data_IF_635735773406
#
_entry.id   IF_635735773406
#
_cell.length_a   1.000
_cell.length_b   1.000
_cell.length_c   1.000
_cell.angle_alpha   90.00
_cell.angle_beta   90.00
_cell.angle_gamma   90.00
#
_symmetry.space_group_name_H-M   'P 1'
#
loop_
_entity.id
_entity.type
_entity.pdbx_description
1 polymer ?
#
# COMPACT_ATOMS: atom_id res chain seq x y z
N UNK A 1 -47.23 -20.49 -13.06
CA UNK A 1 -46.17 -19.54 -12.35
C UNK A 1 -44.96 -19.88 -13.18
N UNK A 2 -44.51 -18.81 -13.09
CA UNK A 2 -43.12 -18.49 -14.22
C UNK A 2 -41.99 -19.17 -12.86
N UNK A 3 -40.60 -20.12 -13.79
CA UNK A 3 -39.65 -20.62 -13.22
C UNK A 3 -38.90 -19.46 -12.05
N UNK A 4 -38.70 -18.16 -12.68
CA UNK A 4 -38.45 -17.27 -12.20
C UNK A 4 -38.99 -16.68 -10.81
N UNK A 5 -39.91 -16.76 -10.62
CA UNK A 5 -40.82 -16.22 -9.49
C UNK A 5 -40.29 -17.19 -8.00
N UNK A 6 -40.60 -18.62 -8.41
CA UNK A 6 -40.22 -19.31 -7.76
C UNK A 6 -38.32 -19.50 -7.15
N UNK A 7 -37.77 -19.78 -8.23
CA UNK A 7 -36.28 -18.56 -7.92
C UNK A 7 -35.69 -17.88 -7.33
N UNK A 8 -36.89 -16.65 -7.44
CA UNK A 8 -36.77 -15.56 -6.46
C UNK A 8 -37.51 -15.64 -5.12
N UNK A 9 -38.15 -16.57 -4.78
CA UNK A 9 -38.68 -16.55 -3.30
C UNK A 9 -37.80 -17.79 -2.29
N UNK A 10 -37.35 -18.85 -3.54
CA UNK A 10 -36.05 -19.30 -2.51
C UNK A 10 -35.05 -18.70 -2.37
N UNK A 11 -34.46 -18.02 -3.36
CA UNK A 11 -33.42 -17.21 -3.18
C UNK A 11 -33.89 -16.02 -1.58
N UNK A 12 -35.21 -15.85 -1.23
CA UNK A 12 -35.78 -14.85 -0.52
C UNK A 12 -35.56 -15.63 0.58
N UNK A 13 -36.55 -16.46 0.98
CA UNK A 13 -36.34 -17.78 1.85
C UNK A 13 -34.53 -17.90 2.24
N UNK A 14 -33.93 -18.37 1.71
CA UNK A 14 -32.25 -18.59 1.83
C UNK A 14 -32.45 -17.19 2.79
N UNK A 15 -31.92 -16.06 2.35
CA UNK A 15 -31.43 -15.27 2.65
C UNK A 15 -32.00 -14.69 4.19
N UNK A 16 -33.52 -14.88 4.25
CA UNK A 16 -34.39 -15.06 5.83
C UNK A 16 -33.81 -15.64 6.85
N UNK A 17 -33.84 -17.46 6.14
CA UNK A 17 -33.07 -18.39 7.04
C UNK A 17 -32.07 -17.98 7.88
N UNK A 18 -31.19 -17.26 6.67
CA UNK A 18 -30.03 -16.79 7.13
C UNK A 18 -29.56 -15.84 8.13
N UNK A 19 -30.19 -14.64 8.24
CA UNK A 19 -30.33 -13.72 9.35
C UNK A 19 -31.05 -14.02 10.55
N UNK A 20 -31.86 -14.96 10.49
CA UNK A 20 -32.12 -15.73 11.88
C UNK A 20 -31.40 -16.71 12.41
N UNK A 21 -29.75 -17.22 12.01
CA UNK A 21 -28.74 -17.52 12.60
C UNK A 21 -28.02 -16.72 13.75
N UNK A 22 -27.70 -15.38 13.30
CA UNK A 22 -27.18 -14.05 13.57
C UNK A 22 -27.94 -14.10 14.96
N UNK A 23 -29.50 -14.12 15.04
CA UNK A 23 -30.22 -13.67 15.71
C UNK A 23 -30.09 -14.68 17.25
N UNK A 24 -29.78 -15.80 17.10
CA UNK A 24 -30.03 -17.13 17.98
C UNK A 24 -28.65 -17.07 18.73
N UNK A 25 -27.74 -16.21 18.33
CA UNK A 25 -26.68 -16.03 19.50
C UNK A 25 -26.78 -15.60 21.19
N UNK A 26 -25.77 -16.28 21.99
CA UNK A 26 -26.45 -15.79 23.73
C UNK A 26 -25.37 -14.66 23.51
N UNK A 27 -26.57 -13.71 24.19
CA UNK A 27 -25.90 -11.82 24.23
C UNK A 27 -24.65 -11.72 25.17
N UNK A 28 -23.97 -12.64 25.67
CA UNK A 28 -22.89 -13.03 26.45
C UNK A 28 -21.52 -13.11 25.48
N UNK A 29 -22.28 -13.76 24.20
CA UNK A 29 -21.15 -14.16 23.48
C UNK A 29 -21.08 -13.05 22.29
N UNK A 30 -22.70 -12.61 22.05
CA UNK A 30 -22.51 -11.18 21.13
C UNK A 30 -21.50 -10.49 22.10
N UNK A 31 -21.65 -9.69 22.86
CA UNK A 31 -20.32 -8.57 23.83
C UNK A 31 -19.38 -9.06 23.44
N UNK A 32 -19.05 -10.35 23.66
CA UNK A 32 -17.18 -10.52 23.58
C UNK A 32 -16.97 -10.62 22.31
N UNK A 33 -17.68 -11.18 21.12
CA UNK A 33 -17.33 -10.89 19.78
C UNK A 33 -17.27 -9.58 19.04
N UNK A 34 -18.06 -8.47 19.96
CA UNK A 34 -18.13 -7.61 19.97
C UNK A 34 -17.15 -6.40 19.80
N UNK A 35 -16.40 -6.54 20.99
CA UNK A 35 -15.22 -6.39 21.75
C UNK A 35 -14.23 -6.52 21.02
N UNK A 36 -14.25 -7.68 20.58
CA UNK A 36 -12.85 -8.28 19.45
C UNK A 36 -13.11 -7.68 18.30
N UNK A 37 -14.42 -7.59 17.46
CA UNK A 37 -14.17 -6.67 16.50
C UNK A 37 -14.32 -4.91 16.78
N UNK A 38 -14.55 -4.58 17.23
CA UNK A 38 -13.76 -3.22 17.74
C UNK A 38 -12.36 -3.14 17.71
N UNK A 39 -11.52 -4.08 18.44
CA UNK A 39 -10.44 -3.98 18.90
C UNK A 39 -9.39 -4.16 17.99
N UNK A 40 -9.47 -4.83 16.56
CA UNK A 40 -9.27 -5.26 15.13
C UNK A 40 -9.51 -4.03 14.63
N UNK A 41 -10.79 -3.30 14.71
CA UNK A 41 -10.48 -2.50 14.22
C UNK A 41 -10.30 -0.91 14.21
N UNK A 42 -10.02 -0.92 15.81
CA UNK A 42 -8.82 0.23 15.84
C UNK A 42 -7.71 0.00 15.47
N UNK A 43 -6.86 -1.42 15.25
CA UNK A 43 -5.86 -1.65 15.56
C UNK A 43 -5.38 -1.27 13.70
N UNK A 44 -6.36 -1.80 12.88
CA UNK A 44 -6.71 -1.63 11.51
C UNK A 44 -7.06 0.16 11.26
N UNK A 45 -7.26 0.42 11.99
CA UNK A 45 -7.21 2.41 12.16
C UNK A 45 -5.72 2.99 12.33
N UNK A 46 -5.07 2.52 13.15
CA UNK A 46 -3.89 2.94 13.23
C UNK A 46 -2.91 2.40 12.25
N UNK A 47 -2.93 1.66 11.55
CA UNK A 47 -1.48 1.15 10.45
C UNK A 47 -1.37 -0.26 10.76
N UNK A 48 -1.78 -0.90 11.51
CA UNK A 48 -1.65 -2.23 11.58
C UNK A 48 -2.45 -2.99 11.00
N UNK A 49 -1.76 -4.41 10.25
CA UNK A 49 -2.07 -5.48 9.65
C UNK A 49 -3.04 -6.75 10.86
N UNK A 50 -3.86 -7.15 10.15
CA UNK A 50 -4.72 -8.18 11.11
C UNK A 50 -4.37 -9.56 10.20
N UNK A 51 -4.16 -11.03 10.42
CA UNK A 51 -4.13 -12.05 10.48
C UNK A 51 -5.65 -12.66 10.28
N UNK A 52 -5.22 -13.58 8.91
CA UNK A 52 -6.46 -13.90 8.24
C UNK A 52 -7.43 -14.91 9.10
N UNK A 53 -6.30 -15.40 10.41
CA UNK A 53 -6.79 -16.50 11.53
C UNK A 53 -7.55 -15.62 12.50
N UNK A 54 -7.47 -14.40 12.41
CA UNK A 54 -7.92 -13.23 13.72
C UNK A 54 -9.01 -13.05 13.19
N UNK A 55 -9.31 -12.78 11.59
CA UNK A 55 -10.31 -12.75 10.91
C UNK A 55 -11.03 -13.39 10.98
N UNK A 56 -11.14 -14.91 10.37
CA UNK A 56 -11.77 -16.15 10.26
C UNK A 56 -12.69 -16.65 11.98
N UNK A 57 -11.76 -16.36 13.12
CA UNK A 57 -11.88 -15.98 14.31
C UNK A 57 -13.40 -15.58 15.27
N UNK A 58 -13.43 -13.84 14.49
CA UNK A 58 -14.31 -13.15 14.84
C UNK A 58 -15.43 -13.20 13.79
N UNK A 59 -15.78 -13.17 12.38
CA UNK A 59 -16.70 -13.50 11.47
C UNK A 59 -17.31 -14.48 12.08
N UNK A 60 -18.51 -14.97 11.20
CA UNK A 60 -19.62 -15.99 11.28
C UNK A 60 -19.12 -16.88 9.68
N UNK A 61 -19.51 -17.71 9.76
CA UNK A 61 -19.01 -18.71 8.40
C UNK A 61 -19.70 -17.74 7.32
N UNK A 62 -20.87 -17.16 7.19
CA UNK A 62 -21.64 -16.46 6.62
C UNK A 62 -20.53 -14.71 5.84
N UNK A 63 -19.97 -14.43 7.09
CA UNK A 63 -19.26 -12.83 6.79
C UNK A 63 -17.75 -13.64 6.24
N UNK A 64 -17.55 -14.57 6.77
CA UNK A 64 -15.96 -14.96 6.15
C UNK A 64 -16.24 -15.00 4.55
N UNK A 65 -17.41 -16.15 4.04
CA UNK A 65 -17.93 -16.25 2.62
C UNK A 65 -17.82 -14.92 2.34
N UNK A 66 -18.66 -13.65 2.35
CA UNK A 66 -19.08 -12.87 2.01
C UNK A 66 -17.39 -12.12 2.17
N UNK A 67 -16.61 -12.09 2.94
CA UNK A 67 -15.28 -11.44 2.66
C UNK A 67 -14.62 -12.09 1.64
N UNK A 68 -14.76 -13.36 2.18
CA UNK A 68 -13.96 -14.53 0.90
C UNK A 68 -14.46 -14.35 -0.79
N UNK A 69 -15.68 -14.17 -1.44
CA UNK A 69 -16.22 -13.79 -2.43
C UNK A 69 -15.55 -12.38 -2.68
N UNK A 70 -16.02 -11.39 -1.61
CA UNK A 70 -15.16 -9.68 -2.13
C UNK A 70 -13.92 -10.04 -1.97
N UNK A 71 -13.12 -10.79 -1.79
CA UNK A 71 -12.23 -10.95 -1.87
C UNK A 71 -11.52 -11.93 -3.08
N UNK A 72 -12.41 -12.70 -3.55
CA UNK A 72 -12.32 -13.72 -4.79
C UNK A 72 -11.86 -12.40 -6.39
N UNK A 73 -12.74 -11.16 -6.51
CA UNK A 73 -11.56 -10.49 -7.25
C UNK A 73 -10.75 -9.78 -6.64
N UNK A 74 -10.28 -9.63 -5.80
CA UNK A 74 -8.84 -9.56 -5.28
C UNK A 74 -7.69 -10.75 -5.77
N UNK A 75 -8.83 -12.00 -5.60
CA UNK A 75 -7.92 -13.28 -6.14
C UNK A 75 -7.73 -13.74 -7.66
N UNK A 76 -8.11 -12.54 -8.29
CA UNK A 76 -7.33 -12.27 -9.66
C UNK A 76 -5.99 -13.26 -9.49
N UNK A 77 -5.52 -13.89 -10.40
CA UNK A 77 -4.24 -14.83 -9.94
C UNK A 77 -3.43 -14.18 -10.73
N UNK A 78 -2.82 -13.12 -10.17
CA UNK A 78 -1.06 -12.44 -10.43
C UNK A 78 -0.65 -13.78 -9.58
N UNK A 79 -0.17 -15.15 -10.22
CA UNK A 79 0.94 -16.08 -10.58
C UNK A 79 1.18 -15.81 -11.89
N UNK A 80 0.56 -14.79 -12.61
CA UNK A 80 1.35 -13.93 -13.39
C UNK A 80 1.41 -12.60 -12.78
N UNK A 81 2.41 -12.31 -11.63
CA UNK A 81 3.13 -11.56 -10.98
C UNK A 81 3.46 -10.68 -12.09
N UNK A 82 2.74 -9.26 -12.11
CA UNK A 82 3.74 -8.53 -12.61
C UNK A 82 5.12 -8.39 -11.90
N UNK A 83 6.04 -9.07 -11.81
CA UNK A 83 7.16 -8.81 -11.64
C UNK A 83 7.38 -7.54 -11.53
N UNK A 84 8.34 -6.93 -10.91
CA UNK A 84 8.90 -5.37 -10.99
C UNK A 84 9.78 -5.65 -11.60
N UNK A 85 9.76 -4.77 -12.93
CA UNK A 85 10.56 -4.73 -14.11
C UNK A 85 12.44 -4.75 -13.58
N UNK A 86 13.19 -5.80 -13.62
CA UNK A 86 13.96 -5.87 -13.36
C UNK A 86 15.40 -4.95 -13.15
N UNK A 87 15.10 -4.07 -14.32
CA UNK A 87 15.46 -2.83 -15.27
C UNK A 87 15.13 -1.59 -14.15
N UNK A 88 14.23 -1.97 -13.54
CA UNK A 88 14.13 -0.83 -12.04
C UNK A 88 15.27 -0.95 -10.75
N UNK A 89 15.76 -1.87 -10.80
CA UNK A 89 16.35 -2.44 -9.34
C UNK A 89 17.69 -1.06 -9.44
N UNK A 90 18.07 -0.97 -10.83
CA UNK A 90 19.42 -0.23 -10.61
C UNK A 90 18.73 1.35 -10.09
N UNK A 91 17.84 1.54 -10.59
CA UNK A 91 17.30 2.67 -10.18
C UNK A 91 16.92 2.68 -8.39
N UNK A 92 16.45 2.10 -7.83
CA UNK A 92 15.94 1.67 -6.79
C UNK A 92 17.89 1.36 -5.52
N UNK A 93 18.74 0.78 -6.63
CA UNK A 93 19.90 1.09 -5.75
C UNK A 93 20.51 2.49 -5.60
N UNK A 94 19.97 3.26 -6.44
CA UNK A 94 21.08 4.52 -6.45
C UNK A 94 19.74 5.08 -5.45
N UNK A 95 18.37 5.38 -5.45
CA UNK A 95 17.70 5.89 -4.47
C UNK A 95 17.73 5.59 -3.15
N UNK A 96 17.85 4.36 -3.04
CA UNK A 96 18.33 4.20 -1.88
C UNK A 96 20.11 4.44 -0.70
N UNK A 97 21.07 4.68 -2.31
CA UNK A 97 21.87 5.59 -1.83
C UNK A 97 21.84 6.98 -1.75
N UNK A 98 20.98 7.51 -2.26
CA UNK A 98 20.79 9.00 -2.17
C UNK A 98 20.05 9.34 -0.62
N UNK A 99 18.80 7.87 -0.24
CA UNK A 99 18.34 8.26 1.25
C UNK A 99 19.54 8.01 2.18
N UNK A 100 20.58 7.15 1.76
CA UNK A 100 21.52 7.06 2.94
C UNK A 100 21.87 8.54 3.48
N UNK A 101 22.59 9.03 2.01
CA UNK A 101 23.10 10.05 2.52
C UNK A 101 22.25 11.06 2.95
N UNK A 102 21.49 11.28 2.27
CA UNK A 102 20.24 12.26 3.10
C UNK A 102 20.11 12.03 4.50
N UNK A 103 19.79 10.78 4.80
CA UNK A 103 19.15 10.74 6.25
C UNK A 103 20.79 10.72 7.13
N UNK A 104 22.06 10.35 6.81
CA UNK A 104 22.87 10.38 7.62
C UNK A 104 23.65 12.09 7.56
N UNK A 105 23.36 13.03 6.60
CA UNK A 105 23.39 14.70 6.77
C UNK A 105 22.66 14.99 7.43
N UNK A 106 21.18 14.61 7.45
CA UNK A 106 20.35 14.95 8.59
C UNK A 106 20.50 14.65 10.11
N UNK A 107 21.26 13.75 10.25
CA UNK A 107 21.38 13.06 11.69
C UNK A 107 23.22 14.06 12.17
N UNK A 108 23.78 14.25 10.75
CA UNK A 108 25.19 14.68 11.64
C UNK A 108 25.31 16.35 11.96
N UNK A 109 25.65 16.56 12.78
CA UNK A 109 25.88 17.98 13.75
C UNK A 109 26.44 19.08 12.96
N UNK A 110 26.46 20.19 12.98
CA UNK A 110 27.10 21.32 12.11
C UNK A 110 27.90 22.08 13.34
N UNK A 111 29.10 21.80 14.19
CA UNK A 111 29.37 22.63 15.11
C UNK A 111 31.12 23.53 14.72
N UNK A 112 31.11 24.47 15.80
CA UNK A 112 32.11 25.53 15.19
C UNK A 112 33.37 24.70 15.12
N UNK A 113 33.39 22.80 15.54
CA UNK A 113 34.73 22.76 15.62
C UNK A 113 34.80 21.63 14.17
N UNK A 114 33.30 21.72 13.19
CA UNK A 114 33.20 21.05 12.35
C UNK A 114 34.09 21.24 11.13
N UNK A 115 35.42 19.39 11.04
CA UNK A 115 36.16 19.72 9.81
C UNK A 115 36.18 20.48 8.33
N UNK A 116 36.03 21.10 8.14
CA UNK A 116 35.72 22.06 6.45
C UNK A 116 36.74 22.09 5.61
N UNK A 117 36.66 21.42 4.25
CA UNK A 117 37.26 21.09 3.31
C UNK A 117 37.69 22.42 2.59
N UNK A 118 38.97 22.15 1.82
CA UNK A 118 39.83 23.29 0.81
C UNK A 118 38.88 23.70 0.14
N UNK A 119 37.21 23.25 0.02
CA UNK A 119 36.21 24.02 -1.11
C UNK A 119 35.40 24.54 0.09
N UNK A 120 35.37 24.58 1.11
CA UNK A 120 34.69 25.33 2.45
C UNK A 120 33.41 24.81 2.63
N UNK A 121 33.21 23.77 2.64
CA UNK A 121 32.47 22.54 2.95
C UNK A 121 32.33 21.37 4.30
N UNK A 122 31.65 21.92 4.89
CA UNK A 122 31.49 21.12 6.13
C UNK A 122 31.02 19.44 5.99
N UNK A 123 31.29 18.82 6.73
CA UNK A 123 30.66 17.17 6.20
C UNK A 123 29.06 17.16 6.43
N UNK A 124 28.50 17.81 6.54
CA UNK A 124 26.78 17.47 6.35
C UNK A 124 26.81 17.85 4.81
N UNK A 125 27.23 19.00 4.68
CA UNK A 125 26.78 19.72 3.14
C UNK A 125 27.75 18.69 1.98
N UNK A 126 28.84 18.18 2.85
CA UNK A 126 29.31 17.25 1.70
C UNK A 126 28.59 15.90 1.13
N UNK A 127 27.57 15.45 2.52
CA UNK A 127 26.85 14.30 2.62
C UNK A 127 25.56 14.63 1.39
N UNK A 128 25.11 16.04 1.91
CA UNK A 128 23.99 16.34 1.08
C UNK A 128 23.77 16.05 -1.15
N UNK A 129 26.25 16.65 -0.90
CA UNK A 129 26.19 16.76 -2.42
C UNK A 129 26.36 15.68 -2.34
N UNK A 130 26.63 14.23 -1.83
CA UNK A 130 26.39 12.98 -2.27
C UNK A 130 24.90 11.98 -2.68
N UNK A 131 24.23 12.97 -1.70
CA UNK A 131 22.70 12.09 -1.86
C UNK A 131 22.16 13.07 -3.50
N UNK A 132 22.33 14.34 -3.52
CA UNK A 132 21.77 14.88 -4.65
C UNK A 132 22.35 14.20 -5.80
N UNK A 133 23.90 14.07 -6.36
CA UNK A 133 24.27 13.35 -7.04
C UNK A 133 24.08 11.83 -6.94
N UNK A 134 23.22 11.20 -6.37
CA UNK A 134 22.80 9.48 -6.43
C UNK A 134 21.38 9.56 -6.40
N UNK A 135 20.64 11.11 -6.34
CA UNK A 135 19.51 11.22 -7.07
C UNK A 135 19.72 11.68 -8.00
N UNK A 136 19.99 12.44 -8.70
CA UNK A 136 20.51 12.77 -9.91
C UNK A 136 20.85 11.44 -11.18
N UNK A 137 21.70 10.75 -10.34
CA UNK A 137 21.80 9.27 -11.13
C UNK A 137 20.64 8.55 -11.19
N UNK A 138 19.96 7.97 -10.33
CA UNK A 138 18.91 7.68 -10.11
C UNK A 138 17.82 8.18 -11.43
N UNK A 139 17.51 9.81 -11.38
CA UNK A 139 16.14 10.39 -12.09
C UNK A 139 17.30 10.33 -13.90
N UNK A 140 18.16 10.40 -13.93
CA UNK A 140 18.87 10.25 -15.50
C UNK A 140 18.39 8.31 -15.53
N UNK A 141 18.79 7.45 -14.72
CA UNK A 141 18.44 6.32 -15.37
C UNK A 141 17.38 5.95 -15.38
N UNK A 142 16.18 6.86 -14.90
CA UNK A 142 14.79 6.48 -14.59
C UNK A 142 14.29 7.35 -16.15
N UNK A 143 14.79 8.22 -16.58
CA UNK A 143 14.40 8.59 -17.60
C UNK A 143 14.72 8.31 -18.74
N UNK A 144 15.99 7.38 -19.04
CA UNK A 144 16.46 7.17 -19.95
C UNK A 144 15.73 5.64 -19.98
N UNK A 145 15.41 4.55 -19.23
CA UNK A 145 14.63 3.89 -18.96
C UNK A 145 12.90 4.02 -19.53
N UNK A 146 12.77 5.32 -19.24
CA UNK A 146 10.91 5.83 -19.45
C UNK A 146 11.16 6.32 -21.32
N UNK A 147 12.63 7.03 -21.70
CA UNK A 147 12.74 7.61 -23.08
C UNK A 147 12.97 6.34 -23.73
N UNK A 148 13.43 5.01 -23.71
CA UNK A 148 13.77 4.45 -24.12
C UNK A 148 12.88 3.78 -25.06
N UNK A 149 13.73 2.95 -26.18
CA UNK A 149 13.14 2.23 -27.53
C UNK A 149 12.34 1.51 -26.98
N UNK A 150 11.89 0.56 -25.86
CA UNK A 150 10.87 0.13 -25.24
C UNK A 150 9.58 0.44 -24.58
N UNK A 151 8.84 1.10 -25.36
CA UNK A 151 7.84 1.48 -24.78
C UNK A 151 6.57 0.61 -24.09
N UNK A 152 7.03 -0.86 -24.35
CA UNK A 152 6.30 -1.59 -23.26
C UNK A 152 6.89 -1.55 -21.97
N UNK A 153 7.82 -1.20 -21.46
CA UNK A 153 8.50 -1.59 -20.38
C UNK A 153 8.93 -0.37 -20.01
N UNK A 154 8.48 1.03 -20.73
CA UNK A 154 8.48 2.37 -20.17
C UNK A 154 6.95 2.59 -19.34
N UNK A 155 6.01 1.84 -19.37
CA UNK A 155 4.31 1.81 -19.53
C UNK A 155 4.68 0.96 -18.43
N UNK A 156 5.29 -0.28 -18.07
CA UNK A 156 5.12 -1.13 -17.46
C UNK A 156 5.95 -0.52 -15.88
N UNK A 157 6.73 0.23 -16.14
CA UNK A 157 7.82 1.50 -15.09
C UNK A 157 6.90 2.30 -14.33
N UNK A 158 5.96 2.43 -15.41
CA UNK A 158 5.35 4.05 -15.19
C UNK A 158 4.00 3.49 -14.12
N UNK A 159 3.61 2.21 -13.97
CA UNK A 159 2.63 1.32 -13.51
C UNK A 159 3.05 1.17 -11.89
N UNK A 160 4.90 1.07 -12.13
CA UNK A 160 5.55 0.97 -10.83
C UNK A 160 5.74 2.28 -9.61
N UNK A 161 5.55 3.27 -10.60
CA UNK A 161 5.90 4.85 -9.77
C UNK A 161 4.78 5.25 -9.23
N UNK A 162 5.31 5.98 -7.80
CA UNK A 162 3.70 6.56 -7.11
C UNK A 162 3.51 7.66 -7.11
N UNK A 163 3.79 8.44 -8.42
CA UNK A 163 4.18 9.47 -9.35
C UNK A 163 4.26 9.28 -10.52
N UNK A 164 3.64 10.37 -11.35
CA UNK A 164 3.81 10.48 -12.75
C UNK A 164 4.97 11.17 -12.79
N UNK A 165 5.63 11.05 -14.22
CA UNK A 165 7.14 11.56 -14.46
C UNK A 165 7.00 11.68 -15.59
N UNK A 166 7.38 13.30 -15.85
CA UNK A 166 7.56 14.16 -17.47
C UNK A 166 9.18 13.92 -17.65
N UNK A 167 9.79 13.10 -18.65
CA UNK A 167 11.08 13.12 -19.05
C UNK A 167 11.60 14.40 -19.63
N UNK A 168 10.58 15.25 -19.89
CA UNK A 168 11.04 16.80 -20.67
C UNK A 168 11.88 17.24 -19.61
N UNK A 169 12.91 17.97 -20.30
CA UNK A 169 14.31 18.63 -19.39
C UNK A 169 13.45 19.42 -18.83
N UNK A 170 12.76 20.20 -19.11
CA UNK A 170 11.93 21.40 -18.31
C UNK A 170 11.37 20.91 -17.15
N UNK A 171 10.27 19.66 -16.90
CA UNK A 171 9.73 19.30 -16.39
C UNK A 171 10.06 17.80 -15.19
N UNK A 172 11.39 17.68 -15.33
CA UNK A 172 12.00 16.18 -15.02
C UNK A 172 12.19 16.16 -13.39
N UNK A 173 12.38 15.12 -12.97
CA UNK A 173 11.93 15.17 -10.94
C UNK A 173 13.70 15.98 -10.97
N UNK A 174 13.09 17.11 -9.78
CA UNK A 174 14.56 17.08 -9.01
C UNK A 174 15.31 16.05 -8.26
N UNK A 175 16.66 16.28 -8.01
CA UNK A 175 17.54 15.22 -7.63
C UNK A 175 17.33 15.55 -6.02
N UNK A 176 16.08 15.65 -5.59
CA UNK A 176 16.03 15.61 -3.90
C UNK A 176 15.19 14.28 -3.44
N UNK A 177 15.12 14.17 -2.10
CA UNK A 177 14.35 13.28 -0.99
C UNK A 177 12.66 13.11 -1.73
N UNK A 178 11.97 14.28 -2.07
CA UNK A 178 10.76 14.50 -2.19
C UNK A 178 10.28 14.35 -3.42
N UNK A 179 11.37 14.92 -4.52
CA UNK A 179 10.53 15.04 -6.06
C UNK A 179 10.82 13.67 -6.52
N UNK A 180 12.18 12.90 -6.17
CA UNK A 180 12.68 11.56 -6.94
C UNK A 180 11.32 10.74 -6.80
N UNK A 181 10.77 10.32 -7.75
CA UNK A 181 9.52 8.96 -7.73
C UNK A 181 10.03 7.71 -7.20
N UNK A 182 9.07 7.38 -5.93
CA UNK A 182 9.50 6.07 -5.31
C UNK A 182 8.24 4.90 -6.41
N UNK A 183 8.50 3.94 -5.99
CA UNK A 183 8.28 2.60 -6.40
C UNK A 183 6.51 2.37 -5.14
N UNK A 184 5.51 2.07 -5.66
CA UNK A 184 4.12 1.85 -5.04
C UNK A 184 4.42 0.67 -3.85
N UNK A 185 4.79 0.84 -2.73
CA UNK A 185 4.74 0.41 -1.47
C UNK A 185 5.75 -0.01 -1.11
N UNK A 186 6.59 1.25 -1.21
CA UNK A 186 7.83 1.77 -0.51
C UNK A 186 7.68 2.06 0.99
N UNK A 187 8.40 2.21 1.69
CA UNK A 187 8.23 2.49 3.41
C UNK A 187 8.71 3.69 3.71
N UNK A 188 9.74 4.45 2.67
CA UNK A 188 9.92 5.80 2.40
C UNK A 188 8.86 6.84 2.92
N UNK A 189 9.31 7.43 3.75
CA UNK A 189 8.15 8.58 4.42
C UNK A 189 7.88 9.28 3.15
N UNK A 190 9.10 9.28 1.84
CA UNK A 190 8.91 10.43 0.65
C UNK A 190 8.15 9.52 -0.15
N UNK A 191 7.29 8.64 0.32
CA UNK A 191 6.73 7.65 -0.73
C UNK A 191 5.03 8.62 -0.94
N UNK A 192 4.55 8.93 -2.24
CA UNK A 192 3.38 9.39 -2.37
C UNK A 192 2.25 8.13 -2.77
N UNK A 193 2.84 6.92 -2.46
CA UNK A 193 2.13 5.81 -2.55
C UNK A 193 0.64 6.00 -1.31
N UNK A 194 1.02 6.11 -0.52
CA UNK A 194 -0.20 6.41 0.62
C UNK A 194 -1.58 7.46 -0.17
N UNK A 195 -1.40 7.82 -1.35
CA UNK A 195 -2.45 9.03 -2.01
C UNK A 195 -2.08 8.17 -3.16
N UNK A 196 -1.76 7.28 -3.79
CA UNK A 196 -1.81 7.01 -5.68
C UNK A 196 -2.13 5.75 -5.70
N UNK A 197 -3.46 5.21 -5.54
CA UNK A 197 -4.26 3.84 -5.77
C UNK A 197 -3.74 2.73 -4.70
N UNK A 198 -4.77 2.21 -3.61
CA UNK A 198 -4.79 1.21 -2.62
C UNK A 198 -3.77 0.25 -3.82
N UNK A 199 -2.87 0.02 -3.29
CA UNK A 199 -2.01 -1.54 -3.00
C UNK A 199 -2.76 -2.38 -2.83
N UNK A 200 -2.23 -3.22 -3.15
CA UNK A 200 -2.40 -4.83 -2.64
C UNK A 200 -2.66 -5.14 -1.54
N UNK A 201 -2.34 -4.68 -0.62
CA UNK A 201 -2.04 -4.29 0.69
C UNK A 201 -2.67 -3.69 1.34
N UNK A 202 -3.16 -2.53 0.26
CA UNK A 202 -4.32 -1.46 1.14
C UNK A 202 -5.41 -1.79 0.80
N UNK A 203 -6.12 -2.78 -0.33
CA UNK A 203 -7.08 -3.07 -0.68
C UNK A 203 -7.50 -3.90 -0.14
N UNK A 204 -6.62 -5.20 0.45
CA UNK A 204 -6.56 -5.90 1.44
C UNK A 204 -7.13 -5.78 2.56
N UNK A 205 -6.33 -4.71 3.33
CA UNK A 205 -6.67 -3.88 4.66
C UNK A 205 -7.80 -3.28 4.88
N UNK A 206 -8.20 -2.84 3.10
CA UNK A 206 -9.48 -2.02 2.98
C UNK A 206 -10.79 -2.93 3.26
N UNK A 207 -10.56 -4.20 2.78
CA UNK A 207 -11.65 -5.43 2.11
C UNK A 207 -11.67 -6.17 4.06
N UNK A 208 -10.62 -6.24 4.76
CA UNK A 208 -10.36 -6.64 6.29
C UNK A 208 -11.60 -5.21 7.17
N UNK A 209 -11.07 -4.18 6.74
CA UNK A 209 -12.13 -3.22 7.45
C UNK A 209 -13.57 -3.17 7.43
N UNK A 210 -13.97 -3.29 5.93
CA UNK A 210 -15.22 -3.50 5.23
C UNK A 210 -15.73 -4.49 6.13
N UNK A 211 -15.36 -5.44 6.09
CA UNK A 211 -15.34 -7.05 6.75
C UNK A 211 -15.95 -6.34 8.25
N UNK A 212 -14.92 -5.94 8.84
CA UNK A 212 -15.58 -6.02 10.33
C UNK A 212 -16.36 -4.94 10.79
N UNK A 213 -16.55 -3.69 10.00
CA UNK A 213 -17.49 -2.95 9.82
C UNK A 213 -19.07 -3.02 9.67
N UNK A 214 -19.01 -4.11 8.87
CA UNK A 214 -20.34 -4.78 8.26
C UNK A 214 -20.83 -5.83 9.51
N UNK A 215 -19.85 -6.72 10.03
CA UNK A 215 -19.78 -7.81 11.39
C UNK A 215 -20.83 -7.12 12.25
N UNK A 216 -19.56 -5.67 12.68
CA UNK A 216 -20.13 -4.94 13.68
C UNK A 216 -21.75 -4.35 13.59
N UNK A 217 -21.92 -3.81 12.17
CA UNK A 217 -23.13 -3.52 11.92
C UNK A 217 -24.60 -4.26 12.11
N UNK A 218 -24.23 -5.40 11.26
CA UNK A 218 -25.30 -6.41 11.84
C UNK A 218 -25.25 -7.10 13.28
N UNK A 219 -25.02 -7.14 14.27
CA UNK A 219 -24.82 -7.18 15.36
C UNK A 219 -25.30 -5.78 16.72
N UNK A 220 -25.39 -4.65 15.87
CA UNK A 220 -25.92 -3.44 16.66
C UNK A 220 -27.56 -3.31 15.93
N UNK A 221 -28.17 -3.95 14.76
CA UNK A 221 -29.44 -4.28 14.06
C UNK A 221 -30.11 -5.35 14.51
#
# INVERSE_FOLDING_TARGET
MSKLSEIRNKLLQAQQAKSNAVAQLDPKAKAKRLKRLKELLARLKKGEDITRRDLKGVLTDEQWQDFENANEYLKVDYTQVLERPQELNMYLDKLKQGDFYHARAESTPVTARSRIDSRNRHGRLRLHHQAESAYEDAVMYLCDLLDGNDAQLAQEVRLWLDREVDTSASNAPNADPQSVPRVKGSRSIHSESANGGATKFDLKRQYKREAIENAIARLKS
#
